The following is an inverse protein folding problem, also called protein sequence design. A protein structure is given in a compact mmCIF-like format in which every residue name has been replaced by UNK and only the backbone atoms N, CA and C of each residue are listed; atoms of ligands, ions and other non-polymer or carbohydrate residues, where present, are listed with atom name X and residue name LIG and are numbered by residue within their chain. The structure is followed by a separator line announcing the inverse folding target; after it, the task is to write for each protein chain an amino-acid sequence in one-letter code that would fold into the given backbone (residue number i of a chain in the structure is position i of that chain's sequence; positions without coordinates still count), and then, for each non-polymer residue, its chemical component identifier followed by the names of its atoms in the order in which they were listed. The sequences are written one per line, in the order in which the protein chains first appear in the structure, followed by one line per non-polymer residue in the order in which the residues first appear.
data_IF_720141860278
#
_entry.id   IF_720141860278
#
_cell.length_a   1.000
_cell.length_b   1.000
_cell.length_c   1.000
_cell.angle_alpha   90.00
_cell.angle_beta   90.00
_cell.angle_gamma   90.00
#
_symmetry.space_group_name_H-M   'P 1'
#
loop_
_entity.id
_entity.type
_entity.pdbx_description
1 polymer ?
#
# COMPACT_ATOMS: atom_id res chain seq x y z
N UNK A 1 -13.68 -5.78 -3.95
CA UNK A 1 -12.20 -5.47 -4.46
C UNK A 1 -11.86 -4.44 -4.31
N UNK A 2 -10.23 -3.89 -4.39
CA UNK A 2 -9.51 -2.51 -3.96
C UNK A 2 -9.15 -2.01 -6.16
N UNK A 3 -9.83 -0.73 -5.90
CA UNK A 3 -9.76 0.39 -7.05
C UNK A 3 -8.23 0.71 -7.06
N UNK A 4 -7.81 0.66 -8.20
CA UNK A 4 -5.93 0.80 -8.80
C UNK A 4 -5.78 2.21 -7.62
N UNK A 5 -6.85 3.05 -7.99
CA UNK A 5 -5.89 4.47 -6.95
C UNK A 5 -6.08 3.96 -5.24
N UNK A 6 -7.23 3.05 -4.83
CA UNK A 6 -6.79 2.50 -3.08
C UNK A 6 -5.76 1.91 -3.46
N UNK A 7 -5.20 1.29 -4.23
CA UNK A 7 -3.83 0.27 -4.19
C UNK A 7 -2.66 1.21 -4.51
N UNK A 8 -2.48 1.97 -4.71
CA UNK A 8 -1.57 3.41 -5.08
C UNK A 8 -1.30 4.10 -3.84
N UNK A 9 -2.34 4.35 -2.72
CA UNK A 9 -2.82 5.32 -1.43
C UNK A 9 -1.88 3.77 -0.23
N UNK A 10 -2.39 2.49 -1.11
CA UNK A 10 -1.87 1.40 0.34
C UNK A 10 -0.03 1.68 0.44
N UNK A 11 0.09 1.48 -1.23
CA UNK A 11 1.45 1.48 -1.95
C UNK A 11 2.58 3.01 -0.84
N UNK A 12 1.66 3.98 -1.60
CA UNK A 12 2.46 5.15 -0.81
C UNK A 12 2.89 5.05 1.04
N UNK A 13 1.61 4.97 1.56
CA UNK A 13 1.26 4.20 3.12
C UNK A 13 2.61 3.44 3.33
N UNK A 14 2.51 2.65 2.50
CA UNK A 14 3.74 1.16 3.20
C UNK A 14 5.13 1.95 2.89
N UNK A 15 5.12 2.65 2.33
CA UNK A 15 6.68 3.83 1.66
C UNK A 15 6.91 4.84 2.70
N UNK A 16 6.19 5.33 3.18
CA UNK A 16 6.05 6.12 4.45
C UNK A 16 6.10 7.18 3.36
N UNK A 17 5.00 7.20 2.37
CA UNK A 17 5.20 8.60 1.51
C UNK A 17 3.67 9.68 1.90
N UNK A 18 3.92 10.84 2.12
CA UNK A 18 2.71 11.66 1.93
C UNK A 18 1.77 11.44 0.73
N UNK A 19 0.97 11.62 1.02
CA UNK A 19 -0.51 12.03 0.19
C UNK A 19 -1.10 13.27 0.02
N UNK A 20 -1.79 13.48 -0.85
CA UNK A 20 -2.42 14.93 -1.07
C UNK A 20 -3.73 14.29 -0.25
N UNK A 21 -4.62 15.48 0.15
CA UNK A 21 -5.41 15.46 1.19
C UNK A 21 -7.07 15.20 0.18
N UNK A 22 -7.04 15.95 -1.25
CA UNK A 22 -7.78 14.77 -2.21
C UNK A 22 -8.48 13.73 -1.61
N UNK A 23 -7.13 13.06 -1.49
CA UNK A 23 -7.38 11.35 -0.98
C UNK A 23 -8.20 11.11 0.04
N UNK A 24 -8.57 12.00 0.81
CA UNK A 24 -8.88 11.39 2.51
C UNK A 24 -9.66 10.88 2.24
N UNK A 25 -10.83 10.87 1.57
CA UNK A 25 -12.46 10.11 1.45
C UNK A 25 -11.82 9.14 0.63
N UNK A 26 -10.67 8.66 0.19
CA UNK A 26 -10.59 7.00 -0.18
C UNK A 26 -9.63 6.32 1.01
N UNK A 27 -9.18 7.30 2.15
CA UNK A 27 -8.67 6.81 2.86
C UNK A 27 -9.43 6.57 3.97
N UNK A 28 -10.33 7.20 3.84
CA UNK A 28 -11.63 6.62 5.31
C UNK A 28 -12.22 4.97 4.79
N UNK A 29 -12.48 5.05 3.06
CA UNK A 29 -12.64 3.48 2.86
C UNK A 29 -11.42 2.52 3.22
N UNK A 30 -11.03 2.94 3.11
CA UNK A 30 -9.91 2.09 3.26
C UNK A 30 -9.66 1.54 4.83
N UNK A 31 -10.02 2.50 5.48
CA UNK A 31 -10.11 2.58 6.77
C UNK A 31 -11.25 1.74 7.48
N UNK A 32 -12.46 2.34 7.52
CA UNK A 32 -13.28 1.63 7.01
C UNK A 32 -13.66 -0.35 6.51
N UNK A 33 -12.27 -0.61 5.51
CA UNK A 33 -12.35 -1.43 5.10
C UNK A 33 -11.53 -2.29 5.39
N UNK A 34 -11.08 -1.98 6.80
CA UNK A 34 -9.69 -2.82 7.50
C UNK A 34 -8.76 -2.96 6.59
N UNK A 35 -8.41 -2.22 5.54
CA UNK A 35 -6.94 -2.26 5.11
C UNK A 35 -5.60 -1.13 5.70
N UNK A 36 -6.29 -0.10 6.43
CA UNK A 36 -5.58 0.75 7.48
C UNK A 36 -6.31 1.13 8.17
N UNK A 37 -5.06 1.25 9.38
CA UNK A 37 -5.41 1.69 11.06
C UNK A 37 -4.91 3.10 11.04
N UNK A 38 -5.34 4.05 11.30
CA UNK A 38 -5.03 5.17 12.09
C UNK A 38 -4.35 5.45 13.17
N UNK A 39 -3.17 5.62 13.56
CA UNK A 39 -2.15 5.51 14.73
C UNK A 39 -1.51 7.07 14.49
N UNK A 40 -2.31 7.89 15.45
CA UNK A 40 -2.84 9.33 15.63
C UNK A 40 -2.77 9.88 14.63
N UNK A 41 -1.71 11.15 13.69
CA UNK A 41 -1.62 11.44 12.67
C UNK A 41 -0.96 10.47 11.15
N UNK A 42 -0.52 9.36 11.87
CA UNK A 42 0.25 8.53 11.16
C UNK A 42 -0.67 7.45 10.62
N UNK A 43 -1.10 7.09 9.25
CA UNK A 43 -1.96 6.02 8.71
C UNK A 43 -0.82 4.70 8.41
N UNK A 44 -1.29 3.83 9.23
CA UNK A 44 -0.36 1.97 9.14
C UNK A 44 -1.23 1.34 8.35
N UNK A 45 -0.03 0.40 7.25
CA UNK A 45 -1.08 -0.86 6.50
C UNK A 45 -1.44 -1.52 7.77
N UNK A 46 -3.23 -2.34 7.66
CA UNK A 46 -3.09 -3.61 8.33
C UNK A 46 -2.03 -4.28 7.24
N UNK A 47 -2.49 -5.88 8.38
CA UNK A 47 -2.29 -7.23 7.37
C UNK A 47 -2.57 -7.60 5.86
N UNK A 48 -4.01 -6.73 6.29
CA UNK A 48 -5.16 -6.90 4.87
C UNK A 48 -4.67 -5.91 3.42
N UNK A 49 -4.08 -4.97 4.36
CA UNK A 49 -3.41 -3.61 3.43
C UNK A 49 -2.36 -4.06 2.81
N UNK A 50 -1.23 -4.48 3.37
CA UNK A 50 -0.14 -5.47 3.03
C UNK A 50 -0.62 -5.97 1.98
N UNK A 51 -1.09 -7.04 2.21
CA UNK A 51 -1.88 -8.63 1.50
C UNK A 51 -2.20 -7.97 0.41
N UNK A 52 -2.99 -7.13 -0.03
CA UNK A 52 -3.92 -6.33 -1.01
C UNK A 52 -2.87 -5.52 -1.97
N UNK A 53 -1.23 -4.99 -1.52
CA UNK A 53 -0.32 -3.87 -2.09
C UNK A 53 0.29 -5.66 -2.61
N UNK A 54 0.78 -6.63 -2.32
CA UNK A 54 1.37 -7.55 -2.56
C UNK A 54 0.92 -8.32 -3.49
N UNK A 55 -0.45 -8.43 -3.46
CA UNK A 55 -1.36 -9.40 -4.17
C UNK A 55 -1.09 -8.27 -5.95
N UNK A 56 -0.94 -7.05 -5.48
CA UNK A 56 -1.34 -6.10 -6.84
C UNK A 56 -0.42 -6.31 -7.52
N UNK A 57 0.79 -5.91 -6.93
CA UNK A 57 2.75 -6.72 -7.33
C UNK A 57 2.58 -7.51 -7.90
N UNK A 58 2.16 -8.54 -7.61
CA UNK A 58 1.97 -10.08 -8.29
C UNK A 58 1.14 -10.05 -9.72
N UNK A 59 0.24 -9.21 -9.21
CA UNK A 59 -0.65 -9.23 -10.30
C UNK A 59 -0.21 -8.34 -11.80
N UNK A 60 -0.02 -7.20 -11.75
CA UNK A 60 1.11 -6.62 -12.59
C UNK A 60 2.19 -7.59 -13.01
N UNK A 61 2.91 -7.95 -11.96
CA UNK A 61 4.03 -8.80 -12.93
C UNK A 61 5.29 -7.84 -12.93
N UNK A 62 5.26 -7.34 -11.75
CA UNK A 62 6.28 -6.42 -11.69
C UNK A 62 7.72 -6.71 -10.93
N UNK A 63 9.29 -7.17 -11.74
CA UNK A 63 10.45 -7.82 -11.64
C UNK A 63 11.13 -7.48 -10.51
N UNK A 64 10.57 -6.85 -9.43
CA UNK A 64 11.15 -6.52 -8.06
C UNK A 64 11.41 -7.01 -7.03
N UNK A 65 11.64 -8.53 -7.13
CA UNK A 65 12.08 -9.58 -6.47
C UNK A 65 12.95 -10.10 -6.53
N UNK A 66 14.19 -9.56 -7.64
CA UNK A 66 15.23 -10.06 -8.04
C UNK A 66 16.17 -9.26 -7.79
N UNK A 67 16.03 -7.84 -6.62
CA UNK A 67 17.23 -6.95 -6.37
C UNK A 67 18.14 -7.40 -5.42
N UNK A 68 17.27 -8.65 -4.70
CA UNK A 68 17.87 -9.08 -3.11
C UNK A 68 19.57 -9.81 -3.34
N UNK A 69 19.60 -11.02 -4.82
CA UNK A 69 20.66 -11.69 -4.42
C UNK A 69 21.70 -11.25 -6.04
N UNK A 70 21.53 -9.99 -6.13
CA UNK A 70 22.81 -9.74 -7.46
C UNK A 70 24.23 -8.92 -6.90
N UNK A 71 24.26 -8.62 -5.25
CA UNK A 71 25.47 -8.32 -4.51
C UNK A 71 26.10 -9.01 -4.12
N UNK A 72 26.75 -9.99 -3.96
CA UNK A 72 28.05 -10.59 -3.58
C UNK A 72 28.43 -11.54 -4.48
N UNK A 73 30.11 -11.12 -4.93
CA UNK A 73 31.20 -12.05 -5.51
C UNK A 73 31.67 -12.24 -6.84
#
# INVERSE_FOLDING_TARGET
MLRDEQLTILRDISQSFAFADDRHGKIDELIAGGYVVKDGDLFELTAKGITAVEEHAAALGDPDAEQASASSV
#
